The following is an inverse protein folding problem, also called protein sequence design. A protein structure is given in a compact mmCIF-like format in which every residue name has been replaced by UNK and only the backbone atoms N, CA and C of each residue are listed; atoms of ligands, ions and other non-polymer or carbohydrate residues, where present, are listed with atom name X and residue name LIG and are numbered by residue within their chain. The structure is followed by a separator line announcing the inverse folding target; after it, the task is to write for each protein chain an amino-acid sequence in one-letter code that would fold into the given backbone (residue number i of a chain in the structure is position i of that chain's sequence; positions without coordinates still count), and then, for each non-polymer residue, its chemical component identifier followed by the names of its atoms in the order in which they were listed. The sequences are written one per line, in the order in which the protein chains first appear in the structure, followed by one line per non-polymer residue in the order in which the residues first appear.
data_IF_753721157964
#
_entry.id   IF_753721157964
#
_cell.length_a   1.000
_cell.length_b   1.000
_cell.length_c   1.000
_cell.angle_alpha   90.00
_cell.angle_beta   90.00
_cell.angle_gamma   90.00
#
_symmetry.space_group_name_H-M   'P 1'
#
loop_
_entity.id
_entity.type
_entity.pdbx_description
1 polymer ?
#
# COMPACT_ATOMS: atom_id res chain seq x y z
N UNK A 1 6.48 -22.81 -13.65
CA UNK A 1 6.56 -21.83 -12.84
C UNK A 1 5.60 -21.83 -11.94
N UNK A 2 5.66 -21.71 -10.50
CA UNK A 2 4.50 -22.11 -9.67
C UNK A 2 3.61 -21.48 -9.73
N UNK A 3 1.99 -21.98 -9.77
CA UNK A 3 0.56 -20.66 -10.36
C UNK A 3 0.41 -19.87 -9.11
N UNK A 4 1.68 -19.75 -8.43
CA UNK A 4 0.55 -18.46 -7.54
C UNK A 4 0.73 -17.19 -7.79
N UNK A 5 -0.56 -16.81 -8.47
CA UNK A 5 -0.96 -14.87 -8.64
C UNK A 5 -0.95 -14.43 -7.09
N UNK A 6 0.03 -13.39 -7.32
CA UNK A 6 0.29 -12.48 -5.96
C UNK A 6 -0.54 -11.29 -6.43
N UNK A 7 -1.81 -10.28 -6.20
CA UNK A 7 -2.26 -9.17 -6.75
C UNK A 7 -1.44 -7.92 -5.98
N UNK A 8 -0.61 -7.63 -6.48
CA UNK A 8 0.24 -6.47 -6.17
C UNK A 8 -0.60 -5.26 -6.66
N UNK A 9 -1.62 -4.63 -7.10
CA UNK A 9 -2.42 -3.63 -6.24
C UNK A 9 -3.74 -3.97 -7.38
N UNK A 10 -4.30 -2.69 -6.80
CA UNK A 10 -5.72 -2.33 -7.71
C UNK A 10 -6.03 -0.91 -8.38
N UNK A 11 -6.25 -0.80 -9.84
CA UNK A 11 -6.34 0.55 -10.61
C UNK A 11 -8.01 0.77 -10.92
N UNK A 12 -8.44 2.11 -9.80
CA UNK A 12 -9.79 2.52 -10.64
C UNK A 12 -9.52 3.81 -11.32
N UNK A 13 -11.08 4.03 -11.67
CA UNK A 13 -10.95 5.12 -12.25
C UNK A 13 -10.19 6.37 -12.37
N UNK A 14 -9.32 6.86 -12.99
CA UNK A 14 -8.59 7.99 -12.68
C UNK A 14 -7.10 7.50 -12.55
N UNK A 15 -6.84 6.58 -11.97
CA UNK A 15 -5.39 5.88 -11.53
C UNK A 15 -4.52 5.29 -12.67
N UNK A 16 -3.32 5.60 -12.27
CA UNK A 16 -2.71 5.46 -13.39
C UNK A 16 -1.67 3.97 -13.22
N UNK A 17 -1.15 3.29 -13.78
CA UNK A 17 -0.57 2.38 -13.72
C UNK A 17 0.17 1.88 -14.74
N UNK A 18 1.70 0.85 -14.71
CA UNK A 18 2.86 0.87 -15.41
C UNK A 18 3.29 1.77 -15.54
N UNK A 19 3.62 3.12 -15.00
CA UNK A 19 4.30 4.29 -15.37
C UNK A 19 5.68 4.16 -15.22
N UNK A 20 5.87 3.28 -14.00
CA UNK A 20 7.49 2.92 -13.80
C UNK A 20 8.14 2.61 -14.67
N UNK A 21 7.47 1.29 -15.41
CA UNK A 21 7.70 0.69 -16.60
C UNK A 21 7.95 1.80 -17.57
N UNK A 22 7.10 2.10 -17.85
CA UNK A 22 7.54 3.30 -19.51
C UNK A 22 8.00 4.20 -19.08
N UNK A 23 8.26 5.06 -18.01
CA UNK A 23 9.47 6.01 -17.93
C UNK A 23 10.99 5.36 -17.82
N UNK A 24 11.24 4.10 -16.95
CA UNK A 24 12.82 3.14 -16.98
C UNK A 24 13.07 2.58 -18.27
N UNK A 25 11.65 2.63 -18.70
CA UNK A 25 12.30 1.44 -20.32
C UNK A 25 12.07 0.24 -20.50
N UNK A 26 11.48 0.04 -19.25
CA UNK A 26 11.86 -2.04 -18.80
C UNK A 26 10.12 -2.55 -19.25
N UNK A 27 10.11 -3.52 -19.66
CA UNK A 27 9.50 -4.50 -20.32
C UNK A 27 8.96 -4.69 -18.46
N UNK A 28 7.24 -4.79 -19.02
CA UNK A 28 6.56 -5.27 -17.94
C UNK A 28 6.56 -6.88 -17.06
N UNK A 29 6.70 -6.71 -16.19
CA UNK A 29 6.77 -8.13 -15.50
C UNK A 29 5.81 -8.57 -14.63
N UNK A 30 4.31 -7.73 -15.08
CA UNK A 30 3.01 -8.21 -14.67
C UNK A 30 1.90 -7.76 -15.56
N UNK A 31 1.23 -8.78 -15.10
CA UNK A 31 -0.33 -8.60 -16.05
C UNK A 31 -1.28 -7.54 -15.18
N UNK A 32 -1.65 -6.77 -16.11
CA UNK A 32 -2.99 -5.78 -15.91
C UNK A 32 -4.40 -6.49 -16.37
N UNK A 33 -5.24 -7.03 -15.39
CA UNK A 33 -6.26 -7.73 -15.82
C UNK A 33 -7.63 -6.85 -15.51
N UNK A 34 -8.28 -6.44 -16.73
CA UNK A 34 -9.92 -5.61 -16.29
C UNK A 34 -10.59 -6.58 -15.39
N UNK A 35 -11.00 -6.36 -14.20
CA UNK A 35 -12.17 -6.91 -13.89
C UNK A 35 -14.04 -6.92 -14.15
N UNK A 36 -13.81 -5.59 -14.86
CA UNK A 36 -15.37 -4.94 -15.78
C UNK A 36 -15.06 -4.49 -16.81
N UNK A 37 -16.32 -3.89 -17.02
CA UNK A 37 -16.26 -3.24 -18.70
C UNK A 37 -14.99 -1.88 -18.36
N UNK A 38 -13.67 -1.42 -19.12
CA UNK A 38 -12.84 -0.98 -18.65
C UNK A 38 -12.51 -0.23 -19.72
N UNK A 39 -12.37 1.22 -19.75
CA UNK A 39 -11.48 1.94 -20.93
C UNK A 39 -9.96 2.69 -20.33
N UNK A 40 -9.07 2.13 -21.03
CA UNK A 40 -7.75 2.68 -21.07
C UNK A 40 -7.28 3.57 -21.29
N UNK A 41 -6.98 4.94 -21.04
CA UNK A 41 -5.95 6.08 -22.03
C UNK A 41 -4.75 5.14 -21.76
N UNK A 42 -3.59 4.79 -23.33
CA UNK A 42 -2.60 5.08 -23.14
C UNK A 42 -1.85 6.51 -23.45
N UNK A 43 -0.53 6.67 -22.64
CA UNK A 43 -0.17 7.75 -22.55
C UNK A 43 1.19 7.60 -23.33
N UNK A 44 2.37 8.08 -23.91
CA UNK A 44 3.60 7.93 -24.40
C UNK A 44 4.44 8.25 -23.77
N UNK A 45 4.62 8.21 -22.52
CA UNK A 45 5.13 8.96 -21.30
C UNK A 45 6.88 9.49 -21.29
N UNK A 46 7.67 8.84 -22.46
CA UNK A 46 8.99 9.14 -22.61
C UNK A 46 8.74 10.06 -23.74
N UNK A 47 7.63 10.20 -24.49
CA UNK A 47 7.60 11.36 -25.49
C UNK A 47 7.11 12.50 -24.72
N UNK A 48 6.25 12.56 -23.99
CA UNK A 48 5.61 13.35 -23.33
C UNK A 48 6.31 13.71 -22.02
N UNK A 49 7.58 13.39 -21.36
CA UNK A 49 8.23 13.54 -20.47
C UNK A 49 10.02 14.49 -21.38
N UNK A 50 9.75 13.94 -22.77
CA UNK A 50 10.96 14.80 -23.41
C UNK A 50 11.20 15.98 -23.21
N UNK A 51 12.72 16.71 -22.87
CA UNK A 51 12.70 17.92 -22.62
C UNK A 51 12.08 19.12 -24.01
N UNK A 52 12.44 18.78 -25.00
CA UNK A 52 11.90 19.36 -26.32
C UNK A 52 10.28 19.70 -26.00
N UNK A 53 9.48 19.32 -25.16
CA UNK A 53 8.29 20.15 -24.56
C UNK A 53 8.42 20.35 -24.11
N UNK A 54 9.39 21.04 -23.04
CA UNK A 54 9.18 22.35 -21.78
C UNK A 54 8.92 23.58 -22.11
N UNK A 55 8.85 24.00 -23.47
CA UNK A 55 8.17 24.90 -24.04
C UNK A 55 6.34 25.65 -23.84
N UNK A 56 6.19 24.44 -23.87
CA UNK A 56 4.58 23.98 -23.87
C UNK A 56 3.99 24.36 -21.93
N UNK A 57 3.29 25.26 -21.84
CA UNK A 57 2.44 25.55 -20.86
C UNK A 57 2.02 24.71 -19.94
N UNK A 58 1.89 23.32 -20.34
CA UNK A 58 1.37 22.26 -19.38
C UNK A 58 2.37 21.15 -18.90
N UNK A 59 3.74 21.28 -19.79
CA UNK A 59 4.91 20.49 -19.33
C UNK A 59 5.12 20.59 -17.61
N UNK A 60 5.72 21.76 -17.24
CA UNK A 60 6.14 21.99 -15.62
C UNK A 60 5.04 21.04 -14.62
N UNK A 61 3.64 21.56 -15.06
CA UNK A 61 2.34 20.98 -14.67
C UNK A 61 2.24 19.22 -14.46
N UNK A 62 2.63 19.16 -16.07
CA UNK A 62 2.76 17.87 -15.85
C UNK A 62 3.38 17.04 -15.36
N UNK A 63 4.93 17.50 -15.32
CA UNK A 63 6.02 17.00 -14.64
C UNK A 63 5.68 16.68 -12.70
N UNK A 64 5.67 18.05 -12.24
CA UNK A 64 4.94 18.37 -11.05
C UNK A 64 3.88 17.02 -10.50
N UNK A 65 2.93 16.69 -11.49
CA UNK A 65 1.81 15.69 -10.94
C UNK A 65 2.91 13.89 -10.91
N UNK A 66 3.67 13.54 -12.45
CA UNK A 66 3.91 12.54 -12.14
C UNK A 66 5.16 12.46 -11.27
N UNK A 67 5.85 13.41 -10.50
CA UNK A 67 6.89 13.72 -9.49
C UNK A 67 5.91 13.26 -8.05
N UNK A 68 4.64 13.83 -8.02
CA UNK A 68 4.27 13.62 -7.02
C UNK A 68 3.50 12.12 -6.50
N UNK A 69 2.74 11.90 -7.98
CA UNK A 69 2.45 10.34 -8.27
C UNK A 69 3.13 9.24 -7.93
N UNK A 70 3.98 9.57 -8.56
CA UNK A 70 5.76 8.00 -8.24
C UNK A 70 5.85 8.66 -6.59
N UNK A 71 6.15 10.10 -6.08
CA UNK A 71 6.31 9.82 -4.41
C UNK A 71 5.36 9.40 -3.54
N UNK A 72 4.27 9.33 -3.71
CA UNK A 72 2.91 8.62 -3.24
C UNK A 72 3.04 7.46 -3.27
N UNK A 73 3.40 6.59 -4.41
CA UNK A 73 3.33 5.36 -4.67
C UNK A 73 4.18 4.63 -4.11
N UNK A 74 5.67 5.07 -4.01
CA UNK A 74 7.00 5.15 -3.23
C UNK A 74 6.70 4.65 -1.85
N UNK A 75 6.10 5.99 -1.23
CA UNK A 75 5.69 5.89 0.28
C UNK A 75 4.78 4.93 0.58
N UNK A 76 3.65 4.21 -0.59
CA UNK A 76 3.04 3.49 0.18
C UNK A 76 3.40 1.69 0.26
N UNK A 77 4.49 1.79 -1.01
CA UNK A 77 5.80 0.89 -1.10
C UNK A 77 6.65 0.91 -0.03
N UNK A 78 7.00 1.64 0.24
CA UNK A 78 7.75 1.73 2.03
C UNK A 78 7.55 1.22 3.02
N UNK A 79 6.30 1.99 3.20
CA UNK A 79 5.05 1.36 4.52
C UNK A 79 4.72 -0.05 4.00
N UNK A 80 4.51 -0.74 3.16
CA UNK A 80 4.34 -1.90 3.07
C UNK A 80 5.79 -3.26 3.21
N UNK A 81 6.63 -2.51 3.20
CA UNK A 81 7.89 -3.16 3.15
C UNK A 81 8.36 -2.85 4.70
N UNK A 82 8.17 -1.83 5.54
CA UNK A 82 8.67 -1.37 6.64
C UNK A 82 7.55 -2.56 7.53
N UNK A 83 6.07 -2.48 7.35
CA UNK A 83 5.24 -3.23 8.16
C UNK A 83 5.48 -4.93 7.57
N UNK A 84 5.80 -5.42 6.74
CA UNK A 84 6.12 -6.69 6.41
C UNK A 84 7.82 -7.24 6.29
N UNK A 85 8.21 -6.61 7.14
CA UNK A 85 10.50 -6.67 7.55
C UNK A 85 10.23 -7.51 8.84
N UNK A 86 9.32 -6.95 9.90
CA UNK A 86 9.51 -7.93 11.00
C UNK A 86 9.35 -9.25 10.90
N UNK A 87 10.06 -10.03 11.54
CA UNK A 87 9.66 -11.87 11.51
C UNK A 87 8.36 -11.97 12.24
N UNK A 88 8.40 -11.70 13.35
CA UNK A 88 7.05 -11.91 13.77
C UNK A 88 5.73 -11.24 13.29
N UNK A 89 4.65 -12.93 13.55
CA UNK A 89 3.08 -11.93 13.38
C UNK A 89 2.77 -10.70 13.90
N UNK A 90 2.93 -10.83 15.43
CA UNK A 90 2.52 -9.37 16.17
C UNK A 90 3.31 -8.39 15.76
N UNK A 91 4.39 -8.36 15.41
CA UNK A 91 5.64 -7.05 15.27
C UNK A 91 4.93 -6.54 13.95
N UNK A 92 4.52 -7.31 12.93
CA UNK A 92 3.98 -6.92 11.82
C UNK A 92 2.70 -6.33 11.44
N UNK A 93 1.91 -6.48 12.31
CA UNK A 93 0.50 -5.81 13.54
C UNK A 93 0.17 -4.88 13.81
N UNK A 94 1.21 -4.77 14.86
CA UNK A 94 1.35 -3.77 15.63
C UNK A 94 1.99 -2.65 14.90
N UNK A 95 2.89 -2.94 14.14
CA UNK A 95 3.61 -2.09 13.29
C UNK A 95 2.53 -1.47 11.81
N UNK A 96 1.57 -2.14 11.42
CA UNK A 96 0.81 -1.78 10.61
C UNK A 96 -0.23 -0.67 11.70
N UNK A 97 -0.82 -0.97 12.56
CA UNK A 97 -1.82 -0.21 13.26
C UNK A 97 -1.18 0.86 13.85
N UNK A 98 -0.42 0.96 14.68
CA UNK A 98 0.60 1.97 14.98
C UNK A 98 0.55 3.20 13.78
N UNK A 99 0.68 2.55 12.38
CA UNK A 99 1.01 3.53 11.82
C UNK A 99 -0.46 3.88 11.04
N UNK A 100 -1.52 3.33 11.35
CA UNK A 100 -2.99 4.06 11.12
C UNK A 100 -3.38 4.63 12.11
N UNK A 101 -2.95 4.24 13.44
CA UNK A 101 -3.25 5.41 14.56
C UNK A 101 -2.67 6.64 14.26
N UNK A 102 -1.21 6.85 13.75
CA UNK A 102 -0.52 8.12 13.30
C UNK A 102 -1.44 8.58 12.44
N UNK A 103 -1.41 8.21 11.84
CA UNK A 103 -2.29 8.59 10.06
C UNK A 103 -3.80 9.05 10.38
N UNK A 104 -4.45 8.89 11.23
CA UNK A 104 -5.77 8.82 12.15
C UNK A 104 -5.82 10.03 12.82
N UNK A 105 -4.78 10.28 13.99
CA UNK A 105 -4.74 11.32 14.85
C UNK A 105 -5.67 10.79 15.93
N UNK A 106 -6.01 9.58 15.97
CA UNK A 106 -7.49 9.20 16.88
C UNK A 106 -6.46 7.76 17.41
N UNK A 107 -6.67 7.80 18.67
CA UNK A 107 -6.57 6.26 19.59
C UNK A 107 -7.74 5.04 18.97
N UNK A 108 -8.61 5.39 18.51
CA UNK A 108 -9.79 4.80 17.72
C UNK A 108 -9.99 4.82 16.07
N UNK A 109 -9.61 4.47 15.20
CA UNK A 109 -9.42 4.55 13.80
C UNK A 109 -9.72 3.20 12.63
N UNK A 110 -10.13 3.76 11.78
CA UNK A 110 -11.07 2.50 10.91
C UNK A 110 -9.70 2.00 9.95
N UNK A 111 -9.28 1.12 9.63
CA UNK A 111 -8.65 0.75 8.47
C UNK A 111 -9.55 0.41 7.11
N UNK A 112 -8.96 0.74 5.98
CA UNK A 112 -9.27 0.35 4.76
C UNK A 112 -9.69 -1.03 4.42
N UNK A 113 -9.10 -1.88 5.02
CA UNK A 113 -8.70 -3.22 4.29
C UNK A 113 -9.78 -4.20 5.40
N UNK A 114 -10.31 -5.09 4.68
CA UNK A 114 -11.18 -6.46 5.38
C UNK A 114 -10.11 -7.44 5.76
N UNK A 115 -10.49 -8.38 6.70
CA UNK A 115 -9.06 -9.25 7.41
C UNK A 115 -8.08 -9.61 5.81
N UNK A 116 -8.91 -10.19 4.48
CA UNK A 116 -8.29 -11.23 3.80
C UNK A 116 -7.33 -9.50 3.54
N UNK A 117 -7.92 -9.03 2.74
CA UNK A 117 -6.70 -7.90 2.49
C UNK A 117 -5.80 -7.26 3.28
N UNK A 118 -6.43 -6.85 5.27
CA UNK A 118 -5.13 -7.11 5.71
C UNK A 118 -3.98 -8.15 5.95
N UNK A 119 -4.34 -9.84 5.65
CA UNK A 119 -3.73 -10.68 5.84
C UNK A 119 -2.60 -10.48 4.32
N UNK A 120 -3.20 -10.50 3.38
CA UNK A 120 -2.37 -9.89 2.09
C UNK A 120 -1.22 -9.10 2.03
N UNK A 121 -1.91 -7.62 2.62
CA UNK A 121 -1.28 -6.59 2.67
C UNK A 121 0.31 -6.81 3.75
N UNK A 122 -0.25 -7.85 4.53
CA UNK A 122 0.90 -8.04 5.63
C UNK A 122 1.72 -8.86 5.70
N UNK A 123 1.52 -10.05 3.75
CA UNK A 123 2.68 -11.51 4.01
C UNK A 123 1.77 -12.32 4.86
N UNK A 124 0.51 -12.60 5.25
CA UNK A 124 0.17 -13.40 6.87
C UNK A 124 -0.88 -14.41 5.73
N UNK A 125 -1.27 -15.42 6.28
CA UNK A 125 -2.13 -16.24 6.18
C UNK A 125 -3.13 -15.60 6.97
N UNK A 126 -4.66 -15.78 6.73
CA UNK A 126 -5.75 -14.89 7.54
C UNK A 126 -5.70 -15.81 8.67
N UNK A 127 -5.73 -16.74 8.98
CA UNK A 127 -5.88 -17.63 9.84
C UNK A 127 -4.88 -16.96 11.47
N UNK A 128 -3.57 -17.05 10.92
CA UNK A 128 -2.95 -16.49 11.46
C UNK A 128 -3.33 -15.19 11.83
N UNK A 129 -3.41 -14.32 11.03
CA UNK A 129 -3.72 -13.09 11.68
C UNK A 129 -4.95 -12.86 12.37
N UNK A 130 -5.43 -13.46 12.30
CA UNK A 130 -7.09 -14.01 13.40
C UNK A 130 -7.11 -14.52 14.40
N UNK A 131 -5.72 -15.46 14.25
CA UNK A 131 -5.44 -15.77 16.13
C UNK A 131 -4.64 -14.90 16.41
N UNK A 132 -3.95 -14.26 16.13
CA UNK A 132 -2.64 -13.02 16.75
C UNK A 132 -3.64 -12.22 17.02
N UNK A 133 -4.17 -11.59 16.61
CA UNK A 133 -5.00 -10.46 16.79
C UNK A 133 -6.30 -10.62 18.07
N UNK A 134 -6.62 -12.05 18.50
CA UNK A 134 -7.50 -12.36 19.53
C UNK A 134 -6.20 -12.92 20.98
N UNK A 135 -5.38 -12.98 20.49
CA UNK A 135 -4.38 -13.27 21.56
C UNK A 135 -3.91 -11.47 22.10
N UNK A 136 -3.81 -10.61 20.79
CA UNK A 136 -3.44 -9.26 21.73
C UNK A 136 -4.49 -8.38 21.88
N UNK A 137 -5.75 -8.69 21.70
CA UNK A 137 -7.05 -8.40 22.49
C UNK A 137 -7.30 -8.91 23.79
N UNK A 138 -6.73 -10.32 23.75
CA UNK A 138 -6.85 -10.86 25.57
C UNK A 138 -5.59 -10.31 26.40
N UNK A 139 -4.74 -9.95 25.86
CA UNK A 139 -3.63 -9.28 26.20
C UNK A 139 -3.80 -7.84 26.33
N UNK A 140 -5.05 -7.54 26.15
CA UNK A 140 -5.21 -5.84 26.30
C UNK A 140 -4.55 -4.47 25.55
N UNK A 141 -3.56 -5.39 24.79
CA UNK A 141 -3.01 -4.23 23.81
C UNK A 141 -3.62 -3.59 22.63
N UNK A 142 -4.56 -4.09 22.33
CA UNK A 142 -5.66 -3.82 21.23
C UNK A 142 -6.99 -4.44 21.70
N UNK A 143 -8.07 -3.32 20.80
CA UNK A 143 -9.22 -4.04 21.04
C UNK A 143 -10.02 -3.56 19.47
N UNK A 144 -10.48 -4.08 19.08
CA UNK A 144 -11.28 -4.07 17.46
C UNK A 144 -12.34 -5.06 17.31
N UNK A 145 -12.94 -4.05 16.84
CA UNK A 145 -14.74 -4.70 16.38
C UNK A 145 -14.36 -4.66 14.80
N UNK A 146 -14.11 -5.82 13.73
CA UNK A 146 -14.60 -5.69 12.19
C UNK A 146 -13.30 -5.23 12.07
N UNK A 147 -13.20 -3.88 11.09
CA UNK A 147 -12.44 -2.84 10.74
C UNK A 147 -11.93 -1.80 11.34
N UNK A 148 -12.45 -1.80 12.47
CA UNK A 148 -12.00 -0.62 13.37
C UNK A 148 -11.58 -1.38 14.55
N UNK A 149 -10.03 -0.69 14.74
CA UNK A 149 -9.34 -0.97 16.18
C UNK A 149 -8.51 0.37 17.11
N UNK A 150 -8.58 -0.03 18.16
CA UNK A 150 -8.37 0.89 18.57
C UNK A 150 -6.83 0.13 19.58
N UNK A 151 -5.73 1.01 19.74
CA UNK A 151 -4.54 0.59 20.20
C UNK A 151 -4.43 1.16 21.71
N UNK A 152 -4.64 0.58 23.10
CA UNK A 152 -4.36 0.42 24.16
C UNK A 152 -3.81 1.00 24.85
N UNK A 153 -2.54 0.14 24.47
CA UNK A 153 -1.32 0.67 25.54
C UNK A 153 -0.53 2.07 24.33
N UNK A 154 0.12 2.64 24.50
CA UNK A 154 1.07 3.73 24.35
C UNK A 154 2.37 3.33 24.92
N UNK A 155 2.77 2.35 25.37
CA UNK A 155 3.71 2.30 26.21
C UNK A 155 4.70 1.86 25.55
N UNK A 156 5.83 1.87 25.04
CA UNK A 156 6.84 1.63 24.83
C UNK A 156 7.44 -0.32 24.30
N UNK A 157 6.69 -0.61 23.06
CA UNK A 157 7.49 -1.61 22.07
C UNK A 157 8.37 -0.67 21.75
N UNK A 158 9.17 -0.35 22.24
CA UNK A 158 10.66 0.10 22.03
C UNK A 158 10.93 -0.86 21.16
N UNK A 159 11.33 -1.18 19.67
CA UNK A 159 12.24 -1.67 18.48
C UNK A 159 13.17 -1.44 18.90
N UNK A 160 13.37 -2.62 19.96
CA UNK A 160 14.94 -2.58 20.27
C UNK A 160 16.07 -3.10 18.53
N UNK A 161 16.48 -1.65 18.40
CA UNK A 161 17.60 -1.70 17.51
C UNK A 161 18.49 -2.72 17.11
#
# INVERSE_FOLDING_TARGET
ISGNVSLLGNAEAGDVFAETYALCGEAMAVDAVATSETVILFLPMKQLMHEKNAGYSWYGKMQANVIRMLSKKNLVLSNRIFCTTPKKIRDRVYTYLSMQRVRSGCPKFKIPFNRQQMADYLNLDRSALSKELGLMQEEGILSFYKNEFELLEAEEYDVKR
#
